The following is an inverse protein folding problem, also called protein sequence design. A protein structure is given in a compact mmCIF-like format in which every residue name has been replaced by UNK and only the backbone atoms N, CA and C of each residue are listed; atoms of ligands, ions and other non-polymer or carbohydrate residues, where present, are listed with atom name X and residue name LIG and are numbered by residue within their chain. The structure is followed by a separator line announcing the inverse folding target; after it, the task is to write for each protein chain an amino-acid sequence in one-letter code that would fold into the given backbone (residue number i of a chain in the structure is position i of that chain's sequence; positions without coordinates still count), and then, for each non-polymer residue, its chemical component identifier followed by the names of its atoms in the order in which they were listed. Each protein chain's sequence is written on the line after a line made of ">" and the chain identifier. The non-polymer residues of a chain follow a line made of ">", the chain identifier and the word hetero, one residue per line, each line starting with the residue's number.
data_IF_108952319637
#
_entry.id   IF_108952319637
#
_cell.length_a   1.000
_cell.length_b   1.000
_cell.length_c   1.000
_cell.angle_alpha   90.00
_cell.angle_beta   90.00
_cell.angle_gamma   90.00
#
_symmetry.space_group_name_H-M   'P 1'
#
loop_
_entity.id
_entity.type
_entity.pdbx_description
1 polymer ?
#
# COMPACT_ATOMS: atom_id res chain seq x y z
N UNK A 1 19.61 16.18 24.85
CA UNK A 1 20.00 17.28 24.22
C UNK A 1 20.38 18.38 23.23
N UNK A 2 19.71 17.84 22.03
CA UNK A 2 20.66 18.38 20.52
C UNK A 2 20.02 19.36 20.23
N UNK A 3 20.77 20.51 20.40
CA UNK A 3 20.76 22.04 19.68
C UNK A 3 20.21 21.96 18.63
N UNK A 4 18.99 22.62 17.99
CA UNK A 4 18.64 23.11 16.69
C UNK A 4 19.18 24.32 16.45
N UNK A 5 20.02 24.26 15.05
CA UNK A 5 20.80 25.02 14.48
C UNK A 5 19.37 25.44 13.35
N UNK A 6 18.84 27.26 13.21
CA UNK A 6 18.21 26.67 12.11
C UNK A 6 18.94 27.72 10.90
N UNK A 7 19.05 27.43 10.01
CA UNK A 7 19.48 27.95 8.75
C UNK A 7 18.14 27.66 7.46
N UNK A 8 17.71 28.63 7.50
CA UNK A 8 16.81 28.78 6.67
C UNK A 8 17.54 28.48 4.86
N UNK A 9 17.20 27.19 3.88
CA UNK A 9 17.32 27.68 2.41
C UNK A 9 16.93 26.47 2.36
N UNK A 10 16.13 26.25 0.84
CA UNK A 10 15.41 25.53 0.34
C UNK A 10 16.17 24.26 -0.39
N UNK A 11 15.95 23.20 0.56
CA UNK A 11 16.42 21.94 0.38
C UNK A 11 16.03 21.43 -1.20
N UNK A 12 16.68 21.58 -2.01
CA UNK A 12 16.54 20.15 -3.16
C UNK A 12 15.94 18.89 -3.39
N UNK A 13 14.66 18.04 -3.74
CA UNK A 13 14.69 17.23 -3.22
C UNK A 13 15.56 15.72 -3.62
N UNK A 14 16.85 15.89 -4.24
CA UNK A 14 17.67 15.11 -3.84
C UNK A 14 18.52 14.35 -3.17
N UNK A 15 17.88 14.96 -1.94
CA UNK A 15 19.51 14.41 -0.88
C UNK A 15 19.13 13.61 0.30
N UNK A 16 18.11 12.69 0.06
CA UNK A 16 17.74 11.45 0.97
C UNK A 16 18.44 9.76 0.09
N UNK A 17 18.91 9.97 -1.02
CA UNK A 17 18.93 8.60 -1.31
C UNK A 17 20.84 9.25 -1.00
N UNK A 18 21.49 9.00 -0.47
CA UNK A 18 22.89 8.65 0.00
C UNK A 18 23.28 7.55 1.17
N UNK A 19 22.94 6.10 1.15
CA UNK A 19 22.99 5.13 2.00
C UNK A 19 24.04 4.69 0.73
N UNK A 20 25.60 4.81 1.17
CA UNK A 20 26.73 3.73 0.54
C UNK A 20 26.27 2.78 -1.05
N UNK A 21 26.61 3.54 -1.94
CA UNK A 21 26.52 2.67 -3.52
C UNK A 21 27.83 1.59 -3.64
N UNK A 22 28.70 1.47 -2.45
CA UNK A 22 29.56 0.47 -2.09
C UNK A 22 29.87 -0.56 -1.94
N UNK A 23 28.70 -1.34 -1.55
CA UNK A 23 28.32 -3.05 -1.49
C UNK A 23 27.06 -3.47 -2.69
N UNK A 24 27.54 -3.78 -3.33
CA UNK A 24 26.45 -4.57 -4.73
C UNK A 24 26.66 -5.66 -3.70
N UNK A 25 25.65 -6.12 -2.91
CA UNK A 25 25.26 -7.73 -2.60
C UNK A 25 25.32 -7.99 -3.37
N UNK A 26 26.38 -9.08 -3.68
CA UNK A 26 26.22 -9.85 -4.75
C UNK A 26 24.81 -10.89 -4.95
N UNK A 27 23.96 -10.81 -4.19
CA UNK A 27 23.01 -11.67 -4.18
C UNK A 27 21.71 -11.65 -4.82
N UNK A 28 21.68 -11.44 -6.41
CA UNK A 28 20.22 -10.98 -6.58
C UNK A 28 18.71 -11.13 -6.22
N UNK A 29 18.43 -10.11 -5.21
CA UNK A 29 17.30 -10.62 -4.45
C UNK A 29 16.62 -9.91 -5.48
N UNK A 30 15.98 -11.65 -5.53
CA UNK A 30 14.46 -11.38 -6.36
C UNK A 30 13.55 -11.00 -5.26
N UNK A 31 13.37 -10.05 -5.23
CA UNK A 31 11.97 -9.44 -4.16
C UNK A 31 10.80 -9.64 -5.14
N UNK A 32 9.94 -10.24 -5.18
CA UNK A 32 8.53 -10.54 -5.81
C UNK A 32 7.69 -9.54 -4.71
N UNK A 33 6.67 -8.41 -5.43
CA UNK A 33 6.11 -7.39 -4.76
C UNK A 33 4.97 -8.53 -4.31
N UNK A 34 4.61 -8.34 -3.29
CA UNK A 34 3.19 -9.21 -2.51
C UNK A 34 2.76 -7.52 -1.67
N UNK A 35 1.46 -7.50 -2.06
CA UNK A 35 0.46 -6.85 -2.24
C UNK A 35 -0.96 -7.30 -1.10
N UNK A 36 -0.43 -6.50 0.14
CA UNK A 36 -2.20 -7.85 0.80
C UNK A 36 -3.01 -6.44 0.95
N UNK A 37 -4.38 -6.51 1.02
CA UNK A 37 -5.21 -5.68 0.72
C UNK A 37 -6.50 -6.01 2.28
N UNK A 38 -6.17 -5.39 2.66
CA UNK A 38 -7.27 -5.47 4.35
C UNK A 38 -8.58 -4.52 3.87
N UNK A 39 -9.77 -5.57 4.14
CA UNK A 39 -10.90 -4.57 4.41
C UNK A 39 -12.16 -5.25 4.94
N UNK A 40 -13.11 -4.36 4.86
CA UNK A 40 -14.28 -4.80 5.43
C UNK A 40 -15.23 -5.77 4.66
N UNK A 41 -15.48 -6.84 5.06
CA UNK A 41 -16.69 -7.87 4.33
C UNK A 41 -17.67 -7.24 3.73
N UNK A 42 -18.21 -7.62 2.61
CA UNK A 42 -19.83 -6.62 2.07
C UNK A 42 -19.73 -6.59 0.32
N UNK A 43 -18.33 -7.02 0.10
CA UNK A 43 -18.26 -6.67 -1.88
C UNK A 43 -18.55 -7.88 -1.98
N UNK A 44 -19.34 -7.96 -3.33
CA UNK A 44 -19.25 -9.15 -4.22
C UNK A 44 -17.91 -9.67 -4.60
N UNK A 45 -17.79 -11.09 -5.20
CA UNK A 45 -16.43 -11.84 -5.28
C UNK A 45 -16.53 -10.87 -6.49
N UNK A 46 -16.95 -10.42 -7.44
CA UNK A 46 -16.50 -10.19 -8.76
C UNK A 46 -16.12 -8.52 -8.75
N UNK A 47 -16.26 -7.75 -7.99
CA UNK A 47 -15.57 -6.83 -7.03
C UNK A 47 -14.29 -6.61 -7.26
N UNK A 48 -14.13 -7.86 -6.37
CA UNK A 48 -12.96 -8.09 -5.73
C UNK A 48 -12.29 -8.73 -7.10
N UNK A 49 -12.08 -9.71 -7.84
CA UNK A 49 -11.68 -10.17 -9.27
C UNK A 49 -11.04 -9.09 -9.75
N UNK A 50 -12.71 -7.87 -10.29
CA UNK A 50 -11.76 -6.69 -10.69
C UNK A 50 -11.05 -6.15 -10.51
N UNK A 51 -10.80 -5.79 -8.79
CA UNK A 51 -9.86 -4.57 -8.25
C UNK A 51 -8.47 -5.31 -8.46
N UNK A 52 -7.95 -6.43 -8.09
CA UNK A 52 -7.07 -7.56 -8.72
C UNK A 52 -6.66 -7.14 -9.71
N UNK A 53 -7.76 -7.54 -11.31
CA UNK A 53 -6.96 -7.15 -12.26
C UNK A 53 -6.81 -6.31 -12.93
N UNK A 54 -7.54 -5.19 -12.29
CA UNK A 54 -7.07 -3.80 -12.10
C UNK A 54 -5.37 -2.97 -11.63
N UNK A 55 -5.23 -3.82 -10.46
CA UNK A 55 -3.99 -3.88 -10.17
C UNK A 55 -3.20 -4.22 -11.02
N UNK A 56 -3.18 -5.45 -11.21
CA UNK A 56 -2.07 -5.96 -12.19
C UNK A 56 -1.69 -4.97 -13.56
N UNK A 57 -3.24 -4.46 -14.16
CA UNK A 57 -3.41 -3.56 -15.11
C UNK A 57 -2.38 -2.21 -15.15
N UNK A 58 -2.53 -1.75 -13.90
CA UNK A 58 -2.02 -0.65 -13.18
C UNK A 58 -0.49 -0.67 -12.73
N UNK A 59 -0.04 -1.39 -12.82
CA UNK A 59 1.54 -2.06 -12.06
C UNK A 59 1.80 -2.17 -12.95
N UNK A 60 1.70 -3.00 -14.02
CA UNK A 60 2.10 -3.23 -15.59
C UNK A 60 2.28 -2.45 -16.03
N UNK A 61 1.43 -1.20 -16.40
CA UNK A 61 1.53 -0.12 -16.91
C UNK A 61 2.57 0.68 -16.35
N UNK A 62 2.21 0.91 -14.97
CA UNK A 62 3.38 2.41 -14.38
C UNK A 62 4.59 1.47 -13.96
N UNK A 63 4.96 0.57 -13.77
CA UNK A 63 6.21 0.57 -13.16
C UNK A 63 6.44 -0.69 -13.83
N UNK A 64 6.38 -1.26 -15.18
CA UNK A 64 7.10 -2.25 -16.40
C UNK A 64 6.84 -3.92 -15.37
N UNK A 65 6.35 -3.63 -14.60
CA UNK A 65 6.78 -5.37 -13.51
C UNK A 65 5.67 -6.36 -14.53
N UNK A 66 6.12 -7.41 -14.83
CA UNK A 66 4.83 -8.56 -15.10
C UNK A 66 4.16 -9.09 -14.06
N UNK A 67 2.60 -9.39 -14.43
CA UNK A 67 1.80 -9.95 -13.75
C UNK A 67 2.17 -11.04 -12.86
N UNK A 68 3.18 -11.67 -13.59
CA UNK A 68 3.97 -12.94 -13.08
C UNK A 68 4.95 -12.74 -11.81
N UNK A 69 4.99 -12.07 -11.63
CA UNK A 69 6.13 -11.09 -10.58
C UNK A 69 5.52 -11.03 -9.09
N UNK A 70 4.03 -10.57 -9.21
CA UNK A 70 3.23 -9.97 -8.29
C UNK A 70 2.15 -11.07 -7.73
N UNK A 71 1.86 -11.03 -6.22
CA UNK A 71 1.16 -11.76 -5.50
C UNK A 71 0.48 -10.76 -4.72
N UNK A 72 -1.10 -11.20 -4.89
CA UNK A 72 -2.12 -10.27 -4.71
C UNK A 72 -2.98 -10.77 -3.61
N UNK A 73 -3.22 -10.13 -2.24
CA UNK A 73 -3.54 -11.39 -1.65
C UNK A 73 -5.12 -10.35 -0.94
N UNK A 74 -6.40 -10.65 -0.76
CA UNK A 74 -7.69 -9.47 -0.61
C UNK A 74 -7.89 -10.50 0.96
N UNK A 75 -8.03 -9.43 2.16
CA UNK A 75 -8.63 -10.38 3.31
C UNK A 75 -9.41 -9.59 3.99
N UNK A 76 -10.53 -9.76 3.79
CA UNK A 76 -11.88 -9.90 4.39
C UNK A 76 -11.76 -9.80 6.38
N UNK A 77 -12.36 -9.10 6.80
CA UNK A 77 -12.93 -9.22 7.78
C UNK A 77 -14.28 -8.29 8.22
N UNK A 78 -14.86 -8.94 9.51
CA UNK A 78 -16.48 -8.61 9.42
C UNK A 78 -16.02 -6.90 9.77
N UNK A 79 -17.20 -6.30 9.63
CA UNK A 79 -17.33 -4.50 10.05
C UNK A 79 -16.64 -3.98 11.47
N UNK A 80 -17.62 -5.03 12.23
CA UNK A 80 -16.50 -5.25 14.04
C UNK A 80 -16.17 -5.69 14.17
N UNK A 81 -15.07 -6.09 13.17
CA UNK A 81 -13.06 -6.49 13.53
C UNK A 81 -12.73 -5.68 13.77
N UNK A 82 -13.01 -4.35 12.70
CA UNK A 82 -12.49 -2.88 12.24
C UNK A 82 -12.71 -2.08 13.49
N UNK A 83 -11.69 -1.29 13.89
CA UNK A 83 -11.64 -0.21 14.89
C UNK A 83 -10.56 1.05 13.99
N UNK A 84 -11.70 1.94 13.94
CA UNK A 84 -10.97 3.48 13.00
C UNK A 84 -11.91 4.65 13.40
N UNK A 85 -10.91 5.73 13.89
CA UNK A 85 -11.45 7.00 14.52
C UNK A 85 -12.03 6.96 15.64
N UNK A 86 -11.86 5.67 16.45
CA UNK A 86 -12.61 5.83 18.01
C UNK A 86 -13.73 4.85 17.90
N UNK A 87 -14.31 4.41 16.69
CA UNK A 87 -15.62 3.84 16.77
C UNK A 87 -15.81 2.05 15.70
N UNK A 88 -16.14 1.27 16.02
CA UNK A 88 -16.08 -0.21 14.69
C UNK A 88 -17.10 0.21 13.45
N UNK A 89 -15.99 -0.74 12.50
CA UNK A 89 -16.56 -0.33 11.20
C UNK A 89 -18.04 -0.43 11.36
N UNK A 90 -18.22 -0.90 11.80
CA UNK A 90 -20.44 -1.45 11.73
C UNK A 90 -21.27 -0.30 12.62
N UNK A 91 -20.47 0.83 13.56
CA UNK A 91 -20.38 2.05 14.15
C UNK A 91 -20.05 3.57 13.19
N UNK A 92 -19.36 3.07 12.15
CA UNK A 92 -19.14 4.27 10.98
C UNK A 92 -20.15 4.61 10.40
N UNK A 93 -20.94 5.60 10.45
CA UNK A 93 -21.88 6.01 9.99
C UNK A 93 -21.77 7.44 8.60
N UNK A 94 -20.00 7.50 8.41
CA UNK A 94 -19.86 9.30 8.02
C UNK A 94 -19.10 7.83 6.80
N UNK A 95 -19.03 6.90 6.53
CA UNK A 95 -18.24 6.28 5.27
C UNK A 95 -18.92 7.09 3.91
N UNK A 96 -18.03 8.02 3.53
CA UNK A 96 -18.46 8.27 1.60
C UNK A 96 -18.51 6.57 0.57
N UNK A 97 -18.39 6.16 1.36
CA UNK A 97 -18.65 4.41 0.49
C UNK A 97 -18.99 3.77 1.14
N UNK A 98 -20.46 3.05 -0.19
CA UNK A 98 -21.25 1.47 0.11
C UNK A 98 -19.93 0.39 0.47
N UNK A 99 -20.33 -0.51 1.62
CA UNK A 99 -19.36 -1.12 2.10
C UNK A 99 -20.05 -2.62 1.21
N UNK A 100 -20.97 -2.65 1.33
CA UNK A 100 -22.16 -3.69 0.34
C UNK A 100 -22.64 -3.34 -0.90
N UNK A 101 -22.62 -4.12 -1.80
CA UNK A 101 -22.24 -3.50 -3.40
C UNK A 101 -22.88 -4.44 -4.21
#
# INVERSE_FOLDING_TARGET
>A
MISLNSKSGLIPINSCWNANSDQADSVARFYLPVIEINMMAGRKPETQKNLIKALFQNIGSQLLISPVDVEITIKEQAPYQWGFRGMTGDEANDLKYKIKV
#
